data_IF_218803697057
#
_entry.id   IF_218803697057
#
_cell.length_a   1.000
_cell.length_b   1.000
_cell.length_c   1.000
_cell.angle_alpha   90.00
_cell.angle_beta   90.00
_cell.angle_gamma   90.00
#
_symmetry.space_group_name_H-M   'P 1'
#
loop_
_entity.id
_entity.type
_entity.pdbx_description
1 polymer ?
#
# COMPACT_ATOMS: atom_id res chain seq x y z
N UNK A 1 11.96 -3.79 -26.11
CA UNK A 1 11.13 -2.85 -24.67
C UNK A 1 10.46 -1.81 -25.79
N UNK A 2 9.34 -1.75 -25.13
CA UNK A 2 7.88 -0.87 -25.52
C UNK A 2 8.06 0.68 -24.75
N UNK A 3 9.17 0.53 -23.73
CA UNK A 3 8.87 2.26 -22.83
C UNK A 3 10.83 2.08 -22.28
N UNK A 4 10.99 3.05 -22.29
CA UNK A 4 12.33 3.54 -21.68
C UNK A 4 12.89 2.81 -20.70
N UNK A 5 14.10 2.84 -20.38
CA UNK A 5 15.11 1.89 -19.26
C UNK A 5 14.80 2.82 -18.20
N UNK A 6 14.58 4.49 -17.95
CA UNK A 6 14.24 5.32 -17.17
C UNK A 6 12.95 4.59 -16.20
N UNK A 7 11.63 4.39 -17.15
CA UNK A 7 10.41 3.93 -16.97
C UNK A 7 10.60 2.40 -16.44
N UNK A 8 11.19 2.13 -16.71
CA UNK A 8 11.38 0.50 -16.67
C UNK A 8 11.96 0.96 -14.72
N UNK A 9 13.02 1.31 -14.96
CA UNK A 9 13.71 1.25 -13.23
C UNK A 9 12.80 1.57 -12.31
N UNK A 10 11.74 2.61 -12.63
CA UNK A 10 11.46 3.36 -11.70
C UNK A 10 10.19 2.69 -11.39
N UNK A 11 9.71 2.23 -12.41
CA UNK A 11 8.29 0.55 -12.12
C UNK A 11 9.41 -0.64 -11.37
N UNK A 12 9.99 -0.72 -11.53
CA UNK A 12 10.93 -1.71 -10.47
C UNK A 12 10.57 -1.56 -8.85
N UNK A 13 11.27 0.08 -8.87
CA UNK A 13 11.55 0.53 -7.64
C UNK A 13 10.07 0.90 -6.83
N UNK A 14 9.04 1.13 -7.74
CA UNK A 14 7.99 0.93 -7.34
C UNK A 14 7.29 -0.34 -6.98
N UNK A 15 7.48 -1.62 -7.80
CA UNK A 15 7.04 -2.66 -7.62
C UNK A 15 7.77 -3.30 -6.13
N UNK A 16 8.92 -3.09 -5.88
CA UNK A 16 9.70 -3.08 -4.10
C UNK A 16 8.94 -2.65 -3.17
N UNK A 17 8.25 -1.26 -3.33
CA UNK A 17 7.94 -0.56 -2.46
C UNK A 17 6.67 -1.09 -2.02
N UNK A 18 6.01 -1.69 -2.86
CA UNK A 18 4.59 -2.95 -2.45
C UNK A 18 4.62 -3.49 -1.34
N UNK A 19 6.19 -4.16 -1.81
CA UNK A 19 6.62 -5.45 -0.58
C UNK A 19 7.34 -5.01 0.43
N UNK A 20 8.14 -3.77 0.69
CA UNK A 20 8.08 -2.79 1.95
C UNK A 20 6.94 -2.54 3.02
N UNK A 21 5.63 -1.96 1.93
CA UNK A 21 4.54 -1.71 2.71
C UNK A 21 3.99 -3.35 3.26
N UNK A 22 3.99 -4.33 2.76
CA UNK A 22 3.61 -5.57 2.93
C UNK A 22 3.94 -6.15 4.70
N UNK A 23 5.99 -5.72 4.31
CA UNK A 23 6.40 -6.32 5.63
C UNK A 23 6.05 -5.01 6.74
N UNK A 24 5.86 -3.51 6.61
CA UNK A 24 5.86 -2.57 7.89
C UNK A 24 4.24 -3.24 8.12
N UNK A 25 3.05 -3.70 7.53
CA UNK A 25 1.81 -4.05 7.64
C UNK A 25 1.56 -5.07 8.55
N UNK A 26 2.22 -6.58 8.33
CA UNK A 26 2.62 -7.30 8.62
C UNK A 26 3.41 -6.82 10.35
N UNK A 27 4.02 -6.20 10.72
CA UNK A 27 4.87 -5.54 11.61
C UNK A 27 3.49 -5.14 12.35
N UNK A 28 3.08 -4.16 12.10
CA UNK A 28 1.32 -3.48 12.70
C UNK A 28 0.71 -4.69 13.02
N UNK A 29 -0.17 -5.84 12.08
CA UNK A 29 -1.04 -6.62 12.66
C UNK A 29 -0.59 -7.15 13.77
N UNK A 30 1.04 -7.46 13.43
CA UNK A 30 1.41 -8.50 14.91
C UNK A 30 1.10 -7.59 15.99
N UNK A 31 1.41 -6.36 15.80
CA UNK A 31 1.74 -5.41 17.38
C UNK A 31 0.33 -5.08 17.71
N UNK A 32 -0.77 -4.89 16.95
CA UNK A 32 -2.18 -5.49 17.16
C UNK A 32 -2.43 -6.11 18.28
N UNK A 33 -2.19 -7.33 17.81
CA UNK A 33 -2.38 -8.34 17.97
C UNK A 33 -1.99 -8.44 19.65
N UNK A 34 0.11 -8.53 19.30
CA UNK A 34 0.38 -8.94 20.45
C UNK A 34 1.08 -7.82 21.63
N UNK A 35 0.97 -6.61 21.24
CA UNK A 35 0.99 -5.50 22.00
C UNK A 35 0.09 -4.90 22.70
N UNK A 36 -0.71 -4.51 21.89
CA UNK A 36 -2.59 -3.57 21.83
C UNK A 36 -3.52 -4.79 22.39
N UNK A 37 -3.25 -6.13 22.17
CA UNK A 37 -4.44 -7.25 22.85
C UNK A 37 -6.01 -7.10 21.61
N UNK A 38 -5.54 -6.26 20.60
CA UNK A 38 -6.38 -5.98 19.24
C UNK A 38 -6.51 -6.94 18.50
N UNK A 39 -7.21 -8.42 18.63
CA UNK A 39 -7.48 -8.75 17.44
C UNK A 39 -8.13 -8.84 16.54
N UNK A 40 -9.10 -8.28 16.37
CA UNK A 40 -9.97 -7.93 15.23
C UNK A 40 -9.44 -6.60 14.84
N UNK A 41 -8.91 -5.90 15.15
CA UNK A 41 -7.70 -5.06 13.95
C UNK A 41 -6.69 -5.78 13.49
N UNK A 42 -5.97 -6.31 14.04
CA UNK A 42 -5.24 -7.37 13.46
C UNK A 42 -5.19 -8.08 12.22
N UNK A 43 -6.70 -8.92 12.66
CA UNK A 43 -7.16 -9.69 11.54
C UNK A 43 -7.55 -8.54 10.17
N UNK A 44 -8.53 -7.63 10.53
CA UNK A 44 -8.21 -6.79 9.53
C UNK A 44 -7.11 -6.01 8.71
N UNK A 45 -6.41 -5.66 9.33
CA UNK A 45 -5.07 -4.70 8.74
C UNK A 45 -4.35 -5.93 7.93
N UNK A 46 -3.93 -7.20 8.53
CA UNK A 46 -3.15 -8.70 8.13
C UNK A 46 -4.36 -8.85 6.66
N UNK A 47 -5.34 -8.79 6.74
CA UNK A 47 -6.07 -9.77 5.76
C UNK A 47 -6.87 -8.69 4.64
N UNK A 48 -7.35 -7.23 4.80
CA UNK A 48 -7.42 -6.38 4.31
C UNK A 48 -6.82 -5.77 3.40
N UNK A 49 -5.61 -5.25 4.49
CA UNK A 49 -4.57 -4.53 3.55
C UNK A 49 -3.09 -4.69 3.55
N UNK A 50 -2.88 -5.58 4.45
CA UNK A 50 -1.12 -6.42 3.93
C UNK A 50 -1.10 -7.24 3.30
N UNK A 51 -2.29 -8.25 3.07
CA UNK A 51 -2.48 -9.08 1.45
C UNK A 51 -3.04 -8.48 0.11
N UNK A 52 -3.27 -7.27 0.40
CA UNK A 52 -3.34 -6.73 -0.61
C UNK A 52 -2.18 -6.19 -1.14
N UNK A 53 -1.14 -5.82 -0.77
CA UNK A 53 0.16 -4.81 -1.25
C UNK A 53 0.76 -5.91 -2.40
N UNK A 54 1.20 -7.07 -1.62
CA UNK A 54 1.42 -8.02 -2.87
C UNK A 54 1.11 -8.06 -4.21
N UNK A 55 -0.38 -8.08 -4.21
CA UNK A 55 -1.42 -7.99 -5.35
C UNK A 55 -1.29 -6.80 -6.21
N UNK A 56 -1.33 -5.14 -5.17
CA UNK A 56 -1.05 -4.48 -6.45
C UNK A 56 0.75 -4.12 -7.07
N UNK A 57 1.49 -5.12 -6.01
CA UNK A 57 3.10 -5.18 -6.73
C UNK A 57 2.95 -5.96 -8.21
N UNK A 58 1.97 -7.05 -8.51
CA UNK A 58 1.64 -8.11 -8.86
C UNK A 58 0.85 -7.03 -10.22
N UNK A 59 0.23 -6.05 -10.08
CA UNK A 59 -0.46 -4.70 -11.02
C UNK A 59 1.00 -4.08 -11.60
N UNK A 60 1.84 -3.87 -11.18
CA UNK A 60 2.80 -3.44 -11.77
C UNK A 60 3.74 -4.20 -12.58
N UNK A 61 3.80 -5.57 -12.16
CA UNK A 61 4.53 -6.56 -12.73
C UNK A 61 3.95 -6.60 -14.13
N UNK A 62 2.24 -6.66 -14.05
CA UNK A 62 1.50 -6.25 -15.71
C UNK A 62 1.33 -5.81 -16.14
N UNK A 63 1.47 -4.36 -15.81
CA UNK A 63 1.85 -3.37 -16.54
C UNK A 63 2.99 -3.48 -17.53
N UNK A 64 4.81 -3.68 -16.66
CA UNK A 64 5.74 -4.25 -17.18
C UNK A 64 5.41 -5.13 -18.52
N UNK A 65 4.75 -6.10 -17.93
CA UNK A 65 4.87 -7.19 -18.83
C UNK A 65 3.96 -7.32 -20.21
N UNK A 66 2.69 -6.11 -20.24
CA UNK A 66 2.32 -5.68 -21.12
C UNK A 66 3.20 -4.74 -22.27
N UNK A 67 3.96 -4.54 -21.84
CA UNK A 67 5.10 -3.86 -22.88
C UNK A 67 6.45 -4.73 -22.58
N UNK A 68 6.29 -6.09 -22.76
CA UNK A 68 7.53 -7.21 -22.95
C UNK A 68 8.70 -6.24 -22.37
N UNK A 69 8.52 -5.99 -21.08
CA UNK A 69 9.65 -5.62 -20.30
C UNK A 69 9.89 -6.70 -18.77
N UNK A 70 10.63 -7.27 -19.03
CA UNK A 70 11.06 -7.81 -17.41
C UNK A 70 10.86 -7.26 -16.44
N UNK A 71 9.63 -7.51 -15.27
CA UNK A 71 9.97 -6.73 -13.83
C UNK A 71 11.08 -7.28 -13.01
N UNK A 72 12.20 -6.66 -12.33
CA UNK A 72 13.22 -7.00 -11.20
C UNK A 72 12.45 -6.50 -9.81
N UNK A 73 12.44 -7.69 -9.15
CA UNK A 73 12.33 -7.20 -7.59
C UNK A 73 13.05 -6.92 -6.78
N UNK A 74 13.53 -5.81 -6.22
CA UNK A 74 14.38 -5.37 -5.18
C UNK A 74 14.50 -6.13 -3.82
N UNK A 75 15.05 -6.29 -3.28
CA UNK A 75 15.32 -6.36 -1.85
C UNK A 75 13.96 -5.65 -0.95
N UNK A 76 14.03 -6.68 0.13
CA UNK A 76 12.77 -6.33 0.95
C UNK A 76 13.19 -5.76 2.05
N UNK A 77 12.72 -4.62 2.27
CA UNK A 77 13.58 -4.19 4.01
C UNK A 77 12.73 -4.29 4.90
N UNK A 78 13.71 -5.13 5.60
CA UNK A 78 13.34 -5.55 6.97
C UNK A 78 12.92 -4.02 7.99
N UNK A 79 11.22 -4.57 8.94
CA UNK A 79 11.22 -3.02 9.58
C UNK A 79 11.02 -3.96 10.72
N UNK A 80 11.92 -3.47 11.70
CA UNK A 80 12.19 -3.81 13.24
C UNK A 80 11.36 -2.88 13.90
N UNK A 81 10.69 -1.74 13.83
CA UNK A 81 10.46 -1.15 14.59
C UNK A 81 9.34 -1.61 15.43
N UNK A 82 9.36 -0.82 16.91
CA UNK A 82 8.79 -1.12 17.79
C UNK A 82 7.56 -0.14 18.32
N UNK A 83 6.21 -0.57 18.26
CA UNK A 83 5.25 0.18 18.40
C UNK A 83 5.02 0.70 20.19
N UNK A 84 5.30 1.74 20.59
CA UNK A 84 4.46 1.52 22.24
C UNK A 84 2.79 2.45 21.97
N UNK A 85 2.59 3.42 20.68
CA UNK A 85 1.47 3.96 20.94
C UNK A 85 0.98 4.10 19.55
N UNK A 86 -0.61 4.10 19.72
CA UNK A 86 -1.57 3.53 18.45
C UNK A 86 -1.49 4.49 17.03
N UNK A 87 -1.31 5.75 17.88
CA UNK A 87 -1.69 6.58 16.93
C UNK A 87 -0.11 6.84 15.99
N UNK A 88 0.82 7.13 17.43
CA UNK A 88 2.17 7.00 16.09
C UNK A 88 2.34 5.72 15.26
N UNK A 89 1.73 4.87 15.58
CA UNK A 89 1.98 3.69 14.53
C UNK A 89 1.13 3.54 13.83
N UNK A 90 0.01 4.32 13.29
CA UNK A 90 -0.89 4.28 12.14
C UNK A 90 -0.33 5.54 11.66
N UNK A 91 0.04 6.88 12.10
CA UNK A 91 0.74 7.87 11.41
C UNK A 91 1.93 7.40 10.66
N UNK A 92 2.95 6.70 11.04
CA UNK A 92 3.93 6.07 10.59
C UNK A 92 3.44 5.60 9.16
N UNK A 93 2.59 4.61 9.74
CA UNK A 93 2.14 3.76 8.06
C UNK A 93 1.32 4.60 7.46
N UNK A 94 0.81 5.50 7.75
CA UNK A 94 -0.05 6.68 6.32
C UNK A 94 1.27 7.24 6.09
N UNK A 95 2.18 7.63 6.75
CA UNK A 95 3.32 8.62 5.83
C UNK A 95 4.04 7.69 5.01
N UNK A 96 4.21 6.11 4.79
CA UNK A 96 4.78 5.22 4.26
C UNK A 96 3.83 4.95 3.04
N UNK A 97 2.54 5.11 3.08
CA UNK A 97 1.22 5.26 1.92
C UNK A 97 1.50 6.97 1.23
N UNK A 98 1.46 7.83 2.06
CA UNK A 98 1.74 9.20 1.01
C UNK A 98 3.34 9.28 0.17
N UNK A 99 4.26 8.57 1.14
CA UNK A 99 5.71 8.32 0.10
C UNK A 99 5.32 7.10 -1.09
N UNK A 100 4.45 6.25 -1.17
CA UNK A 100 4.23 5.52 -1.97
C UNK A 100 3.08 6.34 -3.05
N UNK A 101 2.30 7.01 -2.71
CA UNK A 101 1.70 7.79 -3.27
C UNK A 101 2.43 8.76 -4.42
N UNK A 102 3.60 9.74 -3.44
CA UNK A 102 4.71 10.51 -4.13
C UNK A 102 5.42 9.68 -4.94
N UNK A 103 5.54 8.36 -4.91
CA UNK A 103 6.56 7.57 -5.98
C UNK A 103 5.66 7.34 -6.80
N UNK A 104 4.08 6.77 -7.18
CA UNK A 104 3.65 6.45 -8.09
C UNK A 104 3.33 7.80 -8.85
N UNK A 105 3.57 8.97 -8.80
CA UNK A 105 3.50 10.33 -9.18
C UNK A 105 4.95 10.62 -10.29
N UNK A 106 5.89 10.33 -9.43
CA UNK A 106 7.75 10.64 -10.04
C UNK A 106 7.55 9.42 -11.08
N UNK A 107 6.84 8.32 -11.14
CA UNK A 107 6.48 7.47 -12.36
C UNK A 107 6.06 7.85 -13.16
N UNK A 108 5.03 8.42 -12.97
CA UNK A 108 4.30 9.23 -14.14
C UNK A 108 5.00 10.54 -14.87
N UNK A 109 6.05 11.72 -13.98
CA UNK A 109 6.32 12.13 -14.26
C UNK A 109 7.71 11.96 -15.65
N UNK A 110 8.26 10.52 -14.63
CA UNK A 110 9.79 9.94 -15.57
C UNK A 110 9.11 9.41 -16.90
N UNK A 111 7.66 8.56 -16.99
CA UNK A 111 7.37 8.63 -18.30
C UNK A 111 6.69 9.53 -19.27
N UNK A 112 6.24 10.62 -18.39
CA UNK A 112 5.86 11.77 -19.65
C UNK A 112 7.28 12.40 -20.14
N UNK A 113 8.27 12.18 -19.42
CA UNK A 113 9.60 13.01 -20.29
C UNK A 113 10.60 11.87 -20.83
N UNK A 114 10.11 10.80 -20.56
CA UNK A 114 10.74 9.90 -21.54
C UNK A 114 9.87 9.39 -22.71
N UNK A 115 8.63 10.07 -22.91
CA UNK A 115 7.80 9.73 -24.01
C UNK A 115 6.72 8.31 -23.57
N UNK A 116 7.09 7.87 -22.73
CA UNK A 116 6.26 6.27 -22.89
C UNK A 116 4.69 6.84 -22.15
N UNK A 117 4.30 7.58 -23.45
CA UNK A 117 2.92 8.42 -22.93
C UNK A 117 1.78 7.08 -22.83
N UNK A 118 2.23 5.71 -23.48
CA UNK A 118 1.20 4.90 -23.14
C UNK A 118 0.91 4.26 -21.91
N UNK A 119 1.84 4.12 -21.15
CA UNK A 119 1.91 3.38 -19.72
C UNK A 119 1.21 4.54 -18.86
N UNK A 120 0.68 5.76 -19.04
CA UNK A 120 0.53 6.60 -18.61
C UNK A 120 -1.43 6.36 -17.87
N UNK A 121 -1.78 5.66 -19.25
CA UNK A 121 -3.38 5.51 -18.43
C UNK A 121 -3.18 4.23 -17.37
N UNK A 122 -2.24 3.18 -17.77
CA UNK A 122 -1.92 1.97 -16.62
C UNK A 122 -1.92 2.52 -15.49
N UNK A 123 -1.08 3.81 -15.28
CA UNK A 123 -0.57 4.52 -14.35
C UNK A 123 -1.78 4.93 -13.69
N UNK A 124 -2.25 5.73 -14.32
CA UNK A 124 -3.48 6.47 -13.35
C UNK A 124 -4.66 5.57 -13.04
N UNK A 125 -5.59 4.14 -14.06
CA UNK A 125 -5.93 3.53 -13.47
C UNK A 125 -5.37 2.76 -12.44
N UNK A 126 -4.03 2.53 -11.69
CA UNK A 126 -2.77 2.02 -10.49
C UNK A 126 -3.61 3.25 -9.35
N UNK A 127 -3.16 4.49 -9.88
CA UNK A 127 -2.95 5.30 -8.90
C UNK A 127 -4.79 5.15 -7.98
N UNK A 128 -5.68 5.31 -9.15
CA UNK A 128 -6.72 5.41 -8.60
C UNK A 128 -7.09 4.30 -7.57
N UNK A 129 -6.61 3.28 -7.73
CA UNK A 129 -6.88 1.86 -6.81
C UNK A 129 -5.89 2.06 -5.35
N UNK A 130 -5.23 2.26 -5.95
CA UNK A 130 -3.91 3.00 -4.23
C UNK A 130 -4.97 4.22 -3.30
N UNK A 131 -5.66 5.19 -3.73
CA UNK A 131 -6.10 6.15 -3.11
C UNK A 131 -7.65 5.88 -2.28
N UNK A 132 -8.07 4.68 -3.34
CA UNK A 132 -8.72 3.75 -2.36
C UNK A 132 -8.68 3.01 -0.89
N UNK A 133 -7.61 2.68 -1.24
CA UNK A 133 -6.45 2.19 -0.21
C UNK A 133 -6.30 2.84 0.73
N UNK A 134 -5.32 4.43 0.61
CA UNK A 134 -5.09 5.28 1.21
C UNK A 134 -5.72 5.96 2.24
N UNK A 135 -7.44 5.86 1.49
CA UNK A 135 -8.35 6.55 2.13
C UNK A 135 -9.13 5.87 3.44
N UNK A 136 -8.62 4.19 3.25
CA UNK A 136 -8.76 3.05 4.73
C UNK A 136 -7.79 3.79 5.35
N UNK A 137 -6.66 3.97 5.00
CA UNK A 137 -5.10 4.19 6.15
C UNK A 137 -5.60 5.45 6.86
N UNK A 138 -6.34 6.49 5.84
CA UNK A 138 -6.51 7.92 6.69
C UNK A 138 -7.60 7.27 7.64
N UNK A 139 -8.58 6.42 7.78
CA UNK A 139 -9.90 6.32 7.90
C UNK A 139 -9.03 5.29 9.89
N UNK A 140 -7.99 4.54 9.89
CA UNK A 140 -7.85 3.41 11.08
C UNK A 140 -6.31 4.98 11.16
N UNK A 141 -5.91 6.03 10.86
CA UNK A 141 -5.00 6.87 11.66
C UNK A 141 -5.83 8.09 11.97
N UNK A 142 -6.99 8.65 11.61
CA UNK A 142 -7.84 9.48 12.45
C UNK A 142 -8.51 8.86 13.63
N UNK A 143 -9.19 7.30 13.68
CA UNK A 143 -9.94 6.33 15.26
C UNK A 143 -8.56 6.21 16.10
N UNK A 144 -7.63 6.25 15.48
CA UNK A 144 -6.55 6.10 16.35
C UNK A 144 -5.93 7.33 17.23
N UNK A 145 -6.33 8.50 16.15
CA UNK A 145 -6.08 9.45 16.89
C UNK A 145 -7.27 10.18 18.01
N UNK A 146 -8.94 9.58 17.69
CA UNK A 146 -9.85 9.91 18.45
C UNK A 146 -9.82 9.08 19.50
N UNK A 147 -9.07 7.90 19.72
CA UNK A 147 -9.10 6.87 20.63
C UNK A 147 -7.62 6.22 21.16
N UNK A 148 -6.71 6.68 21.15
CA UNK A 148 -5.02 6.71 21.27
C UNK A 148 -5.08 5.90 22.24
N UNK A 149 -5.82 5.55 23.24
CA UNK A 149 -5.62 4.59 24.68
C UNK A 149 -6.97 3.78 25.04
N UNK A 150 -7.61 3.87 24.11
CA UNK A 150 -8.61 3.38 24.17
C UNK A 150 -8.85 1.85 22.94
N UNK A 151 -7.95 0.58 23.24
CA UNK A 151 -7.92 -0.11 22.58
C UNK A 151 -8.69 -0.82 22.41
N UNK A 152 -9.98 -1.45 23.33
CA UNK A 152 -10.98 -2.14 23.12
C UNK A 152 -12.01 -1.29 22.68
N UNK A 153 -11.72 -0.30 22.63
CA UNK A 153 -13.79 0.23 21.98
C UNK A 153 -12.39 0.44 19.96
N UNK A 154 -11.55 0.75 19.95
CA UNK A 154 -10.92 0.61 18.61
C UNK A 154 -11.46 -0.62 18.28
N UNK A 155 -10.95 -1.45 19.13
CA UNK A 155 -10.53 -3.50 18.42
C UNK A 155 -12.51 -3.49 17.95
N UNK A 156 -13.30 -3.37 18.50
CA UNK A 156 -14.47 -3.58 18.62
C UNK A 156 -15.54 -2.97 17.65
N UNK A 157 -15.43 -1.62 17.15
CA UNK A 157 -15.81 -0.85 16.20
C UNK A 157 -15.38 -0.70 14.92
N UNK A 158 -14.20 -1.38 14.50
CA UNK A 158 -13.33 -1.41 13.47
C UNK A 158 -13.81 -1.89 12.06
N UNK A 159 -14.97 -3.18 12.73
CA UNK A 159 -15.66 -3.69 11.56
C UNK A 159 -16.24 -2.80 10.53
N UNK A 160 -16.80 -1.65 11.37
CA UNK A 160 -17.89 -0.37 11.19
C UNK A 160 -17.17 0.17 10.56
N UNK A 161 -16.11 0.75 10.32
CA UNK A 161 -15.38 2.00 9.54
C UNK A 161 -14.64 1.92 7.70
N UNK A 162 -15.32 0.56 7.24
CA UNK A 162 -15.41 0.22 5.72
C UNK A 162 -13.82 -0.19 5.50
N UNK A 163 -13.14 -0.40 6.22
CA UNK A 163 -11.92 -1.44 5.96
C UNK A 163 -12.10 -2.42 5.55
N UNK A 164 -12.49 -2.74 4.16
CA UNK A 164 -12.50 -3.30 3.51
C UNK A 164 -11.67 -4.29 2.06
N UNK A 165 -10.56 -3.33 1.92
CA UNK A 165 -9.56 -3.56 0.99
C UNK A 165 -9.94 -3.05 -0.19
N UNK A 166 -9.36 -3.88 -0.79
CA UNK A 166 -9.95 -3.90 -2.88
C UNK A 166 -10.37 -4.98 -2.98
N UNK A 167 -11.41 -5.22 -3.81
CA UNK A 167 -11.53 -6.58 -4.79
C UNK A 167 -11.17 -6.19 -6.78
N UNK A 168 -9.45 -6.82 -6.46
CA UNK A 168 -9.15 -6.15 -7.77
C UNK A 168 -9.85 -7.07 -8.78
N UNK A 169 -10.63 -8.57 -8.61
CA UNK A 169 -11.33 -8.86 -9.70
C UNK A 169 -12.62 -8.11 -10.29
N UNK A 170 -13.29 -6.92 -9.86
CA UNK A 170 -14.00 -5.94 -9.49
C UNK A 170 -13.87 -4.79 -10.03
N UNK A 171 -12.76 -4.44 -9.63
CA UNK A 171 -11.79 -2.89 -9.72
C UNK A 171 -11.30 -3.02 -11.61
N UNK A 172 -11.07 -4.13 -12.08
CA UNK A 172 -10.63 -4.49 -13.37
C UNK A 172 -11.38 -4.27 -14.63
N UNK A 173 -12.66 -4.23 -14.57
CA UNK A 173 -14.16 -4.25 -15.24
C UNK A 173 -14.61 -3.08 -15.83
N UNK A 174 -13.81 -2.02 -15.08
CA UNK A 174 -14.14 -0.42 -15.57
C UNK A 174 -13.03 0.24 -17.04
#
# INVERSE_FOLDING_TARGET
>A
MLISKETSEALDLLYGQFFDLNATLDVVASTLQNTFSMPQAADIVHHKISHLMPLLADKISEIKDNYNVRSIRPAVHEDKREYGDLQVMFQTVLDEFESTYKMIVSVQEIAIKSGDKNVLDDLQHFMRLFIKVMGQIYTLRDKAEQMPRDFDTYDAHIDRWGIVGLDLEKECDI
#
